data_IF_534474335252
#
_entry.id   IF_534474335252
#
_cell.length_a   1.000
_cell.length_b   1.000
_cell.length_c   1.000
_cell.angle_alpha   90.00
_cell.angle_beta   90.00
_cell.angle_gamma   90.00
#
_symmetry.space_group_name_H-M   'P 1'
#
loop_
_entity.id
_entity.type
_entity.pdbx_description
1 polymer ?
#
# COMPACT_ATOMS: atom_id res chain seq x y z
N UNK A 1 9.21 -6.67 -8.10
CA UNK A 1 10.05 -5.25 -7.55
C UNK A 1 10.87 -5.15 -8.63
N UNK A 2 11.17 -3.54 -8.85
CA UNK A 2 11.62 -3.07 -9.97
C UNK A 2 12.51 -2.21 -9.38
N UNK A 3 14.27 -2.38 -10.29
CA UNK A 3 15.39 -1.88 -9.74
C UNK A 3 15.12 -0.51 -9.29
N UNK A 4 14.18 0.94 -9.68
CA UNK A 4 13.76 2.01 -9.13
C UNK A 4 12.61 1.90 -7.55
N UNK A 5 12.47 0.92 -7.11
CA UNK A 5 11.47 1.19 -6.26
C UNK A 5 10.65 -0.01 -5.71
N UNK A 6 9.57 0.23 -5.15
CA UNK A 6 8.63 -0.38 -4.79
C UNK A 6 7.19 -0.30 -5.50
N UNK A 7 6.54 -1.24 -5.86
CA UNK A 7 5.06 -1.56 -6.12
C UNK A 7 4.65 -2.38 -5.26
N UNK A 8 3.43 -1.86 -4.26
CA UNK A 8 2.79 -2.84 -3.51
C UNK A 8 1.55 -3.13 -4.49
N UNK A 9 0.82 -3.90 -4.43
CA UNK A 9 -0.74 -3.94 -4.78
C UNK A 9 -1.54 -5.09 -3.78
N UNK A 10 -2.59 -4.43 -2.92
CA UNK A 10 -3.29 -5.27 -2.24
C UNK A 10 -4.30 -4.99 -1.68
N UNK A 11 -5.21 -5.72 -1.67
CA UNK A 11 -6.62 -5.57 -2.08
C UNK A 11 -7.14 -4.53 -0.32
N UNK A 12 -8.27 -3.98 -0.73
CA UNK A 12 -8.68 -2.98 0.25
C UNK A 12 -10.22 -2.63 0.23
N UNK A 13 -10.71 -4.01 -0.58
CA UNK A 13 -12.17 -4.87 -0.29
C UNK A 13 -12.66 -5.29 -1.06
N UNK A 14 -13.66 -5.92 -1.59
CA UNK A 14 -13.89 -6.96 -2.19
C UNK A 14 -13.75 -6.60 -3.72
N UNK A 15 -14.73 -5.09 -4.14
CA UNK A 15 -14.49 -5.16 -5.45
C UNK A 15 -13.05 -4.03 -5.85
N UNK A 16 -12.26 -3.90 -4.51
CA UNK A 16 -10.73 -2.76 -4.64
C UNK A 16 -9.66 -3.36 -4.61
N UNK A 17 -8.64 -2.23 -5.33
CA UNK A 17 -7.28 -2.71 -4.83
C UNK A 17 -6.57 -1.44 -4.38
N UNK A 18 -5.62 -1.48 -3.79
CA UNK A 18 -5.12 -0.04 -3.32
C UNK A 18 -3.57 -0.58 -3.42
N UNK A 19 -3.14 0.04 -4.54
CA UNK A 19 -1.58 0.19 -5.37
C UNK A 19 -0.68 1.21 -4.41
N UNK A 20 0.07 1.19 -3.97
CA UNK A 20 1.51 1.96 -3.96
C UNK A 20 2.60 2.00 -4.51
N UNK A 21 2.87 3.26 -5.39
CA UNK A 21 4.37 3.34 -5.78
C UNK A 21 5.57 3.86 -4.78
N UNK A 22 6.42 3.55 -4.69
CA UNK A 22 7.43 4.37 -3.97
C UNK A 22 8.67 3.91 -4.75
N UNK A 23 9.74 5.09 -4.77
CA UNK A 23 11.17 4.78 -5.37
C UNK A 23 11.88 4.18 -4.15
N UNK A 24 12.98 3.79 -4.45
CA UNK A 24 14.05 2.55 -3.62
C UNK A 24 14.55 3.65 -2.45
N UNK A 25 14.32 5.09 -3.03
CA UNK A 25 15.01 5.85 -1.17
C UNK A 25 13.42 6.14 -0.20
N UNK A 26 12.39 5.49 -0.48
CA UNK A 26 11.82 5.42 0.85
C UNK A 26 12.09 4.35 1.90
N UNK A 27 11.56 4.52 3.29
CA UNK A 27 11.89 3.88 4.00
C UNK A 27 10.80 2.63 4.23
N UNK A 28 10.95 1.52 3.55
CA UNK A 28 10.32 0.58 3.87
C UNK A 28 9.78 0.00 4.71
N UNK A 29 10.26 0.10 5.98
CA UNK A 29 9.09 -0.01 6.79
C UNK A 29 8.29 0.87 7.41
N UNK A 30 8.61 1.94 7.11
CA UNK A 30 7.71 2.87 7.07
C UNK A 30 6.74 3.20 6.96
N UNK A 31 6.91 2.48 5.09
CA UNK A 31 6.01 2.87 4.40
C UNK A 31 5.15 1.68 4.28
N UNK A 32 4.98 0.68 4.80
CA UNK A 32 4.78 -0.66 5.17
C UNK A 32 3.85 0.04 6.30
N UNK A 33 4.50 0.06 7.62
CA UNK A 33 3.73 0.51 8.44
C UNK A 33 2.12 1.62 8.62
N UNK A 34 2.36 2.73 7.77
CA UNK A 34 1.58 3.51 6.39
C UNK A 34 0.40 2.78 5.76
N UNK A 35 0.84 2.00 4.87
CA UNK A 35 0.28 0.81 4.26
C UNK A 35 -0.73 0.00 5.20
N UNK A 36 -0.83 -0.35 5.95
CA UNK A 36 -1.23 -0.89 7.04
C UNK A 36 -2.40 0.26 8.03
N UNK A 37 -2.52 0.76 7.90
CA UNK A 37 -2.88 2.06 8.85
C UNK A 37 -4.20 2.18 7.58
N UNK A 38 -3.71 2.79 6.16
CA UNK A 38 -4.59 3.40 5.12
C UNK A 38 -5.40 1.94 5.12
N UNK A 39 -5.12 0.88 4.84
CA UNK A 39 -5.88 -0.50 4.68
C UNK A 39 -6.90 -0.68 5.39
N UNK A 40 -6.78 -0.04 7.04
CA UNK A 40 -7.71 -0.74 7.64
C UNK A 40 -8.79 0.77 7.71
N UNK A 41 -8.19 1.74 7.21
CA UNK A 41 -9.42 2.78 6.75
C UNK A 41 -10.00 2.72 5.70
N UNK A 42 -9.15 2.39 4.59
CA UNK A 42 -9.98 1.79 3.52
C UNK A 42 -11.20 0.84 3.50
N UNK A 43 -10.58 -0.24 4.14
CA UNK A 43 -11.45 -1.66 4.23
C UNK A 43 -12.82 -0.87 4.94
N UNK A 44 -12.78 -0.04 6.13
CA UNK A 44 -13.82 0.90 6.71
C UNK A 44 -14.60 1.21 5.51
N UNK A 45 -14.27 2.10 4.59
CA UNK A 45 -14.76 2.94 4.30
C UNK A 45 -15.64 2.15 3.13
N UNK A 46 -14.98 1.00 2.12
CA UNK A 46 -15.21 0.48 1.30
C UNK A 46 -16.11 -1.05 1.54
N UNK A 47 -16.25 -1.24 2.76
CA UNK A 47 -17.52 -2.27 3.19
C UNK A 47 -18.83 -1.25 3.15
#
# INVERSE_FOLDING_TARGET
EGNQGFSILTSCGEDAVFLVLATKEAKQGVLMLEIKRTLSELKSALS
#
